data_IF_912623767794
#
_entry.id   IF_912623767794
#
_cell.length_a   1.000
_cell.length_b   1.000
_cell.length_c   1.000
_cell.angle_alpha   90.00
_cell.angle_beta   90.00
_cell.angle_gamma   90.00
#
_symmetry.space_group_name_H-M   'P 1'
#
loop_
_entity.id
_entity.type
_entity.pdbx_description
1 polymer ?
#
# COMPACT_ATOMS: atom_id res chain seq x y z
N UNK A 1 -44.46 20.98 61.91
CA UNK A 1 -45.72 21.99 61.55
C UNK A 1 -45.03 22.57 60.09
N UNK A 2 -45.76 21.82 58.98
CA UNK A 2 -47.31 22.29 58.66
C UNK A 2 -46.87 23.83 58.42
N UNK A 3 -47.10 24.52 57.44
CA UNK A 3 -47.63 25.80 56.56
C UNK A 3 -47.85 25.32 54.58
N UNK A 4 -49.10 24.99 54.59
CA UNK A 4 -49.25 25.33 53.10
C UNK A 4 -50.12 26.44 53.17
N UNK A 5 -49.79 27.28 52.30
CA UNK A 5 -50.82 28.63 51.44
C UNK A 5 -50.88 28.48 49.99
N UNK A 6 -51.91 28.53 49.61
CA UNK A 6 -52.51 27.95 48.48
C UNK A 6 -52.90 29.34 47.57
N UNK A 7 -53.54 28.60 46.48
CA UNK A 7 -53.98 29.34 45.24
C UNK A 7 -54.12 30.89 44.69
N UNK A 8 -53.71 30.46 43.08
CA UNK A 8 -54.37 31.26 42.19
C UNK A 8 -53.86 31.33 40.73
N UNK A 9 -55.03 30.36 39.97
CA UNK A 9 -54.49 30.29 38.52
C UNK A 9 -55.35 31.59 37.92
N UNK A 10 -55.08 32.03 37.13
CA UNK A 10 -55.25 32.77 35.94
C UNK A 10 -54.81 32.40 34.60
N UNK A 11 -55.79 31.91 33.61
CA UNK A 11 -55.99 31.33 32.62
C UNK A 11 -55.96 33.16 31.94
N UNK A 12 -54.98 33.09 31.06
CA UNK A 12 -54.80 34.33 29.36
C UNK A 12 -54.58 33.35 28.43
N UNK A 13 -55.20 32.88 28.00
CA UNK A 13 -55.15 32.55 26.12
C UNK A 13 -54.84 33.31 25.20
N UNK A 14 -53.86 33.56 24.65
CA UNK A 14 -53.97 34.39 23.46
C UNK A 14 -53.05 33.43 21.93
N UNK A 15 -53.87 33.35 21.09
CA UNK A 15 -53.43 32.45 19.83
C UNK A 15 -52.41 32.99 18.89
N UNK A 16 -51.39 31.90 18.62
CA UNK A 16 -50.82 31.49 17.33
C UNK A 16 -49.58 32.54 16.54
N UNK A 17 -48.45 32.30 16.40
CA UNK A 17 -48.04 32.29 15.16
C UNK A 17 -47.21 31.01 15.38
N UNK A 18 -47.33 29.72 14.08
CA UNK A 18 -46.90 29.20 13.78
C UNK A 18 -45.43 29.71 12.88
N UNK A 19 -44.23 28.82 13.65
CA UNK A 19 -42.93 28.55 12.89
C UNK A 19 -42.42 27.42 13.59
N UNK A 20 -42.97 26.22 12.35
CA UNK A 20 -42.16 25.33 12.52
C UNK A 20 -40.87 25.02 11.75
N UNK A 21 -39.97 24.74 12.70
CA UNK A 21 -38.09 24.66 12.18
C UNK A 21 -37.48 23.29 12.44
N UNK A 22 -38.32 22.45 12.38
CA UNK A 22 -37.64 21.07 12.14
C UNK A 22 -36.12 21.17 10.86
N UNK A 23 -35.33 21.63 11.69
CA UNK A 23 -33.80 21.60 10.60
C UNK A 23 -33.05 20.18 10.95
N UNK A 24 -33.54 19.39 9.73
CA UNK A 24 -33.15 17.91 9.73
C UNK A 24 -31.73 18.35 9.34
N UNK A 25 -30.63 18.47 10.43
CA UNK A 25 -29.49 17.81 9.94
C UNK A 25 -28.82 16.81 10.42
N UNK A 26 -29.54 15.48 10.35
CA UNK A 26 -28.67 14.35 10.14
C UNK A 26 -27.17 14.52 9.75
N UNK A 27 -26.42 14.99 10.82
CA UNK A 27 -25.15 14.37 10.24
C UNK A 27 -24.51 13.23 11.05
N UNK A 28 -24.79 12.04 10.07
CA UNK A 28 -24.35 10.73 10.34
C UNK A 28 -23.18 11.02 10.10
N UNK A 29 -22.31 11.37 11.26
CA UNK A 29 -20.79 10.89 11.45
C UNK A 29 -20.61 9.56 11.03
N UNK A 30 -20.16 8.76 9.96
CA UNK A 30 -19.80 7.61 9.70
C UNK A 30 -18.47 7.04 9.96
N UNK A 31 -18.82 6.95 11.13
CA UNK A 31 -16.66 5.91 11.70
C UNK A 31 -15.89 5.94 11.03
N UNK A 32 -15.54 6.60 11.69
CA UNK A 32 -13.88 6.87 11.76
C UNK A 32 -12.91 5.10 11.03
N UNK A 33 -12.53 5.72 9.97
CA UNK A 33 -11.95 4.34 9.06
C UNK A 33 -10.75 4.75 8.81
N UNK A 34 -9.07 4.67 8.70
CA UNK A 34 -7.94 4.79 8.45
C UNK A 34 -7.22 3.84 7.97
N UNK A 35 -6.75 3.61 6.64
CA UNK A 35 -6.30 2.36 6.21
C UNK A 35 -5.32 2.90 5.35
N UNK A 36 -4.33 1.83 5.13
CA UNK A 36 -3.21 2.52 4.59
C UNK A 36 -2.93 3.90 5.35
N UNK A 37 -1.64 4.14 6.03
CA UNK A 37 -1.64 5.56 6.82
C UNK A 37 -1.86 6.86 6.03
N UNK A 38 -3.66 7.00 6.43
CA UNK A 38 -3.75 8.40 5.55
C UNK A 38 -4.58 7.82 4.01
N UNK A 39 -4.89 6.64 3.97
CA UNK A 39 -5.09 6.06 2.10
C UNK A 39 -6.76 5.68 2.59
N UNK A 40 -7.22 5.48 1.47
CA UNK A 40 -8.88 4.70 1.10
C UNK A 40 -8.81 3.44 0.34
N UNK A 41 -10.31 2.81 1.09
CA UNK A 41 -10.26 1.50 0.08
C UNK A 41 -10.06 1.58 -1.22
N UNK A 42 -9.53 0.64 -1.96
CA UNK A 42 -9.48 0.52 -2.75
C UNK A 42 -10.50 0.05 -3.79
N UNK A 43 -11.18 0.45 -4.80
CA UNK A 43 -12.21 -0.47 -5.12
C UNK A 43 -12.59 -1.87 -5.93
N UNK A 44 -12.95 -2.82 -5.50
CA UNK A 44 -12.83 -3.87 -5.67
C UNK A 44 -12.77 -3.81 -6.88
N UNK A 45 -11.58 -5.34 -7.56
CA UNK A 45 -11.55 -5.77 -8.78
C UNK A 45 -10.76 -5.03 -9.80
N UNK A 46 -10.57 -3.91 -9.15
CA UNK A 46 -9.57 -2.49 -9.88
C UNK A 46 -8.17 -3.19 -10.18
N UNK A 47 -7.45 -3.38 -9.28
CA UNK A 47 -5.86 -3.70 -8.81
C UNK A 47 -5.81 -4.88 -8.82
N UNK A 48 -5.87 -6.27 -9.58
CA UNK A 48 -5.76 -7.44 -9.95
C UNK A 48 -4.92 -8.22 -10.17
N UNK A 49 -3.80 -7.56 -10.58
CA UNK A 49 -2.07 -7.53 -10.30
C UNK A 49 -1.43 -7.45 -8.91
N UNK A 50 -2.20 -7.06 -7.78
CA UNK A 50 -1.72 -6.62 -6.65
C UNK A 50 -1.73 -8.22 -5.86
N UNK A 51 -0.65 -8.59 -5.38
CA UNK A 51 -0.25 -10.07 -4.90
C UNK A 51 0.13 -9.57 -3.64
N UNK A 52 -0.12 -10.81 -2.22
CA UNK A 52 -0.11 -11.06 -1.08
C UNK A 52 0.98 -12.67 -1.36
N UNK A 53 1.73 -12.29 -0.74
CA UNK A 53 3.16 -13.47 -0.16
C UNK A 53 2.76 -14.87 1.29
N UNK A 54 2.69 -15.75 0.77
CA UNK A 54 2.36 -16.80 2.10
C UNK A 54 3.13 -18.10 2.26
N UNK A 55 3.13 -18.31 3.53
CA UNK A 55 3.75 -19.38 3.61
C UNK A 55 2.71 -21.05 3.23
N UNK A 56 1.46 -20.82 3.61
CA UNK A 56 0.41 -21.87 2.99
C UNK A 56 -0.53 -20.96 2.43
N UNK A 57 -1.28 -21.99 1.82
CA UNK A 57 -2.50 -21.40 0.84
C UNK A 57 -3.38 -20.36 1.53
N UNK A 58 -3.99 -20.76 2.35
CA UNK A 58 -4.98 -20.16 3.20
C UNK A 58 -4.43 -19.57 4.88
N UNK A 59 -2.91 -19.64 4.92
CA UNK A 59 -1.79 -18.99 5.76
C UNK A 59 -1.92 -17.59 5.71
N UNK A 60 -1.43 -16.83 6.60
CA UNK A 60 -1.21 -15.06 7.03
C UNK A 60 -0.16 -14.95 5.66
N UNK A 61 -0.22 -13.16 5.64
CA UNK A 61 0.53 -12.71 4.64
C UNK A 61 1.50 -11.97 5.61
N UNK A 62 2.74 -11.43 4.88
CA UNK A 62 3.53 -10.68 5.65
C UNK A 62 4.28 -9.74 4.73
N UNK A 63 3.78 -10.06 3.28
CA UNK A 63 4.56 -9.22 2.32
C UNK A 63 3.67 -8.99 1.07
N UNK A 64 3.85 -8.18 0.41
CA UNK A 64 2.74 -7.70 -1.16
C UNK A 64 3.91 -8.25 -2.33
N UNK A 65 3.48 -8.25 -3.34
CA UNK A 65 4.10 -8.33 -4.71
C UNK A 65 3.54 -7.80 -5.76
N UNK A 66 3.76 -8.12 -6.78
CA UNK A 66 3.24 -7.30 -8.05
C UNK A 66 3.29 -8.41 -9.28
N UNK A 67 2.15 -8.79 -10.20
CA UNK A 67 2.47 -9.73 -11.30
C UNK A 67 2.58 -9.05 -12.17
N UNK A 68 3.52 -9.51 -12.81
CA UNK A 68 4.24 -8.98 -13.85
C UNK A 68 4.33 -9.38 -15.04
N UNK A 69 4.37 -11.10 -14.59
CA UNK A 69 3.57 -11.64 -16.06
C UNK A 69 3.02 -13.13 -15.50
N UNK A 70 2.48 -13.48 -16.46
CA UNK A 70 1.39 -14.68 -15.91
C UNK A 70 2.13 -15.89 -15.03
N UNK A 71 3.15 -16.26 -14.98
CA UNK A 71 3.56 -16.92 -14.35
C UNK A 71 4.68 -16.38 -13.36
N UNK A 72 5.10 -14.58 -13.57
CA UNK A 72 5.98 -14.14 -12.31
C UNK A 72 5.44 -12.83 -11.59
N UNK A 73 6.11 -12.62 -10.46
CA UNK A 73 5.38 -11.74 -9.24
C UNK A 73 6.60 -11.01 -9.22
N UNK A 74 7.02 -9.84 -9.18
CA UNK A 74 7.99 -8.94 -8.61
C UNK A 74 7.64 -8.68 -7.28
N UNK A 75 8.66 -8.75 -6.24
CA UNK A 75 8.12 -8.44 -4.72
C UNK A 75 9.75 -8.19 -4.41
N UNK A 76 10.07 -7.64 -3.39
CA UNK A 76 10.58 -7.44 -2.48
C UNK A 76 12.19 -8.54 -1.82
N UNK A 77 13.27 -7.88 -2.35
CA UNK A 77 14.48 -9.15 -1.90
C UNK A 77 14.34 -9.56 -0.35
N UNK A 78 14.30 -8.88 0.32
CA UNK A 78 14.14 -9.10 1.94
C UNK A 78 12.96 -9.56 2.26
N UNK A 79 11.42 -9.70 1.79
CA UNK A 79 10.85 -10.66 1.75
C UNK A 79 10.81 -12.44 1.59
N UNK A 80 12.16 -12.14 0.72
CA UNK A 80 12.13 -13.81 0.49
C UNK A 80 13.61 -14.38 1.09
N UNK A 81 14.56 -13.47 1.75
CA UNK A 81 15.91 -13.71 1.88
C UNK A 81 15.89 -14.56 2.81
N UNK A 82 14.65 -14.76 4.27
CA UNK A 82 15.03 -15.21 5.67
C UNK A 82 13.87 -16.47 5.02
N UNK A 83 12.86 -16.06 4.51
CA UNK A 83 11.09 -17.15 4.25
C UNK A 83 11.16 -16.90 3.07
N UNK A 84 11.23 -18.48 2.50
CA UNK A 84 10.96 -18.66 1.05
C UNK A 84 9.10 -18.48 1.37
N UNK A 85 8.07 -17.87 0.37
CA UNK A 85 7.03 -17.80 -0.16
C UNK A 85 6.73 -19.60 -0.47
N UNK A 86 5.79 -20.02 0.23
CA UNK A 86 4.91 -20.88 -0.25
C UNK A 86 4.08 -21.26 -1.67
N UNK A 87 3.09 -19.89 -1.37
CA UNK A 87 2.24 -19.33 -1.93
C UNK A 87 2.29 -17.94 -2.12
N UNK A 88 1.28 -17.59 -2.92
CA UNK A 88 0.62 -16.33 -3.13
C UNK A 88 -0.64 -15.95 -3.36
N UNK A 89 -1.63 -15.27 -3.01
CA UNK A 89 -2.56 -14.59 -3.24
C UNK A 89 -2.38 -13.88 -4.33
N UNK A 90 -3.32 -14.10 -5.78
CA UNK A 90 -3.19 -12.82 -6.66
C UNK A 90 -4.47 -12.33 -6.90
N UNK A 91 -4.22 -11.07 -6.98
CA UNK A 91 -5.83 -10.47 -7.62
C UNK A 91 -6.89 -10.56 -6.07
N UNK A 92 -6.87 -10.67 -5.17
CA UNK A 92 -7.75 -10.60 -4.06
C UNK A 92 -7.78 -8.91 -3.24
N UNK A 93 -9.02 -8.33 -3.27
CA UNK A 93 -9.28 -6.86 -2.28
C UNK A 93 -8.81 -7.81 -0.81
N UNK A 94 -9.59 -8.84 -0.92
CA UNK A 94 -9.24 -8.84 0.60
C UNK A 94 -7.90 -9.66 1.02
N UNK A 95 -7.16 -9.40 2.75
CA UNK A 95 -6.09 -9.69 3.41
C UNK A 95 -6.24 -11.47 3.32
N UNK A 96 -7.44 -11.95 3.12
CA UNK A 96 -7.92 -13.19 3.58
C UNK A 96 -7.51 -14.22 2.48
N UNK A 97 -7.01 -13.82 0.92
CA UNK A 97 -6.74 -14.29 -0.12
C UNK A 97 -7.79 -15.87 -0.36
N UNK A 98 -8.33 -15.42 -0.38
CA UNK A 98 -9.45 -17.10 -0.34
C UNK A 98 -10.35 -16.57 -0.93
N UNK A 99 -11.56 -15.23 -0.90
CA UNK A 99 -12.59 -15.27 -1.19
C UNK A 99 -12.73 -14.91 -2.66
N UNK A 100 -11.73 -13.74 -2.59
CA UNK A 100 -12.06 -13.48 -4.53
C UNK A 100 -10.26 -13.09 -5.33
N UNK A 101 -9.60 -13.66 -4.90
CA UNK A 101 -7.93 -13.68 -5.37
C UNK A 101 -8.20 -15.92 -5.90
N UNK A 102 -6.85 -15.61 -6.68
CA UNK A 102 -6.24 -16.96 -6.85
C UNK A 102 -5.21 -17.02 -5.61
N UNK A 103 -4.95 -18.56 -5.46
CA UNK A 103 -3.78 -18.91 -4.49
C UNK A 103 -2.95 -19.95 -5.80
N UNK A 104 -1.37 -19.56 -5.36
CA UNK A 104 -0.85 -20.18 -6.15
C UNK A 104 0.37 -20.54 -5.71
N UNK A 105 1.09 -21.67 -5.97
CA UNK A 105 1.94 -22.20 -5.16
C UNK A 105 3.40 -21.42 -6.16
N UNK A 106 4.01 -21.26 -5.02
CA UNK A 106 5.66 -20.19 -5.85
C UNK A 106 6.83 -22.01 -5.70
N UNK A 107 7.11 -21.93 -7.20
CA UNK A 107 7.92 -22.79 -7.83
C UNK A 107 9.55 -22.22 -7.19
N UNK A 108 10.02 -21.13 -7.16
CA UNK A 108 10.83 -20.43 -7.54
C UNK A 108 10.96 -18.97 -6.41
N UNK A 109 12.13 -18.50 -5.74
CA UNK A 109 12.54 -17.11 -5.83
C UNK A 109 13.57 -16.70 -5.95
N UNK A 110 13.97 -15.73 -6.85
CA UNK A 110 15.26 -15.64 -6.80
C UNK A 110 15.68 -13.78 -6.48
N UNK A 111 16.62 -13.46 -5.78
CA UNK A 111 17.03 -12.60 -5.46
C UNK A 111 17.89 -11.47 -6.24
N UNK A 112 17.66 -10.47 -6.72
CA UNK A 112 18.87 -9.36 -7.32
C UNK A 112 20.28 -9.92 -6.87
N UNK A 113 21.23 -10.36 -7.44
CA UNK A 113 22.54 -11.05 -6.87
C UNK A 113 23.41 -10.06 -6.21
N UNK A 114 23.18 -8.57 -6.43
CA UNK A 114 23.68 -7.41 -5.40
C UNK A 114 22.78 -7.05 -4.33
N UNK A 115 21.70 -7.40 -3.97
CA UNK A 115 21.50 -7.69 -2.56
C UNK A 115 22.03 -7.88 -1.11
N UNK A 116 22.32 -7.31 -0.31
CA UNK A 116 23.11 -8.05 0.61
C UNK A 116 22.49 -7.42 1.83
N UNK A 117 21.77 -6.25 1.94
CA UNK A 117 20.94 -5.86 3.10
C UNK A 117 19.90 -4.78 2.57
N UNK A 118 18.87 -4.50 3.44
CA UNK A 118 17.53 -3.40 3.18
C UNK A 118 18.19 -1.95 2.74
N UNK A 119 19.38 -1.06 3.33
CA UNK A 119 19.40 -0.22 2.77
C UNK A 119 20.85 0.06 1.72
N UNK A 120 21.35 -1.10 1.27
CA UNK A 120 22.35 -1.23 0.31
C UNK A 120 21.60 -0.85 -1.16
N UNK A 121 20.09 -0.75 -1.02
CA UNK A 121 19.58 -0.98 -2.58
C UNK A 121 19.44 -2.49 -3.04
N UNK A 122 19.16 -2.78 -4.57
CA UNK A 122 18.88 -3.85 -5.13
C UNK A 122 18.29 -5.13 -4.30
N UNK A 123 17.05 -4.17 -3.50
CA UNK A 123 15.68 -5.15 -2.81
C UNK A 123 14.79 -5.22 -3.79
N UNK A 124 15.17 -6.74 -4.43
CA UNK A 124 14.03 -6.87 -5.45
C UNK A 124 14.48 -8.84 -5.60
N UNK A 125 13.05 -9.10 -6.18
CA UNK A 125 13.22 -10.57 -6.17
C UNK A 125 11.93 -11.09 -7.35
N UNK A 126 12.22 -11.88 -7.90
CA UNK A 126 11.05 -12.81 -8.73
C UNK A 126 10.85 -13.79 -8.14
N UNK A 127 9.62 -14.34 -7.93
CA UNK A 127 8.81 -15.55 -7.79
C UNK A 127 8.37 -16.11 -9.44
N UNK A 128 8.73 -17.67 -9.24
CA UNK A 128 8.10 -18.05 -10.60
C UNK A 128 7.18 -18.57 -9.82
N UNK A 129 6.21 -18.86 -10.42
CA UNK A 129 4.61 -20.04 -10.01
C UNK A 129 4.86 -20.81 -10.48
N UNK A 130 4.21 -21.93 -10.30
CA UNK A 130 3.42 -23.41 -10.44
C UNK A 130 2.75 -23.25 -11.91
N UNK A 131 1.46 -22.31 -12.09
CA UNK A 131 1.00 -22.14 -13.16
C UNK A 131 0.70 -20.43 -13.44
N UNK A 132 0.01 -20.38 -14.78
CA UNK A 132 -0.46 -19.42 -15.30
C UNK A 132 -1.57 -18.37 -13.87
N UNK A 133 -1.40 -17.27 -14.00
CA UNK A 133 -2.27 -16.39 -13.23
C UNK A 133 -3.60 -16.10 -14.51
N UNK A 134 -4.60 -16.04 -13.99
CA UNK A 134 -6.19 -15.67 -14.82
C UNK A 134 -6.33 -14.53 -14.89
N UNK A 135 -5.64 -13.31 -13.98
CA UNK A 135 -5.72 -11.96 -13.90
C UNK A 135 -4.42 -11.55 -14.86
N UNK A 136 -4.47 -10.06 -15.23
CA UNK A 136 -3.62 -9.51 -16.41
C UNK A 136 -2.56 -8.83 -15.82
N UNK A 137 -1.22 -9.29 -15.66
CA UNK A 137 -0.21 -8.99 -15.26
C UNK A 137 0.14 -7.07 -15.53
N UNK A 138 0.64 -6.21 -14.27
CA UNK A 138 0.81 -4.99 -14.92
C UNK A 138 1.99 -4.75 -15.71
N UNK A 139 2.40 -4.15 -16.59
CA UNK A 139 3.26 -3.37 -17.22
C UNK A 139 4.10 -2.43 -16.17
N UNK A 140 5.71 -2.79 -16.71
CA UNK A 140 6.62 -2.45 -16.08
C UNK A 140 6.86 -1.14 -16.80
N UNK A 141 6.97 -0.10 -16.16
CA UNK A 141 7.24 1.59 -16.46
C UNK A 141 8.67 0.77 -17.52
N UNK A 142 8.73 1.72 -18.72
CA UNK A 142 10.15 1.81 -19.25
C UNK A 142 11.15 2.63 -19.03
N UNK A 143 10.75 3.73 -18.72
CA UNK A 143 11.60 4.83 -18.14
C UNK A 143 11.46 4.79 -16.88
N UNK A 144 12.32 5.93 -16.09
CA UNK A 144 12.21 6.45 -14.96
C UNK A 144 10.84 6.89 -14.47
N UNK A 145 11.18 7.60 -13.21
CA UNK A 145 9.80 8.60 -12.92
C UNK A 145 10.35 9.77 -12.46
N UNK A 146 10.06 11.06 -12.64
CA UNK A 146 10.52 11.73 -12.92
C UNK A 146 10.26 12.52 -11.11
N UNK A 147 10.87 13.41 -10.65
CA UNK A 147 10.25 14.29 -9.03
C UNK A 147 9.18 15.13 -9.43
N UNK A 148 8.32 14.74 -8.43
CA UNK A 148 7.02 15.73 -8.39
C UNK A 148 5.96 14.80 -8.89
N UNK A 149 6.00 13.36 -9.97
CA UNK A 149 5.16 12.65 -10.68
C UNK A 149 4.14 12.55 -9.36
N UNK A 150 2.76 12.11 -9.55
CA UNK A 150 1.90 11.61 -8.78
C UNK A 150 1.75 9.98 -9.10
N UNK A 151 2.25 9.35 -7.79
CA UNK A 151 2.36 7.98 -7.65
C UNK A 151 1.26 7.01 -7.09
N UNK A 152 0.57 6.19 -7.00
CA UNK A 152 -0.29 5.30 -6.40
C UNK A 152 0.36 4.13 -5.61
N UNK A 153 0.22 4.18 -4.59
CA UNK A 153 1.12 2.83 -3.37
C UNK A 153 -0.43 1.93 -3.32
N UNK A 154 -0.23 0.77 -3.22
CA UNK A 154 -1.25 -0.37 -3.08
C UNK A 154 -0.75 -1.15 -2.21
N UNK A 155 -1.85 -1.40 -1.18
CA UNK A 155 -1.40 -2.87 -0.20
C UNK A 155 -2.38 -2.63 0.97
N UNK A 156 -2.19 -3.88 2.11
CA UNK A 156 -2.77 -4.52 3.06
C UNK A 156 -2.02 -3.72 4.37
N UNK A 157 -1.17 -3.19 4.20
CA UNK A 157 -0.05 -3.38 5.43
C UNK A 157 -0.77 -2.71 6.63
N UNK A 158 0.14 -2.25 7.58
CA UNK A 158 -0.95 -1.66 8.92
C UNK A 158 -1.37 -0.39 8.75
N UNK A 159 -1.91 0.11 9.07
CA UNK A 159 -3.07 1.42 9.13
C UNK A 159 -2.57 2.11 10.08
N UNK A 160 -1.82 1.69 11.13
CA UNK A 160 -0.85 2.23 12.38
C UNK A 160 0.48 2.23 12.50
N UNK A 161 1.04 2.47 13.45
CA UNK A 161 2.39 1.75 13.77
C UNK A 161 2.74 2.56 15.20
N UNK A 162 3.78 1.92 16.01
CA UNK A 162 3.91 0.58 15.63
C UNK A 162 3.13 -0.84 16.45
N UNK A 163 1.73 -0.36 16.61
CA UNK A 163 0.86 -1.23 16.76
C UNK A 163 -0.34 -0.96 15.95
N UNK A 164 -0.59 -1.86 15.73
CA UNK A 164 -1.88 -1.93 14.42
C UNK A 164 -2.26 -3.31 13.69
N UNK A 165 -3.32 -3.43 13.95
CA UNK A 165 -3.89 -4.97 12.86
C UNK A 165 -3.53 -4.26 11.38
N UNK A 166 -3.12 -5.26 10.44
CA UNK A 166 -3.17 -4.71 9.31
C UNK A 166 -4.59 -5.28 8.49
N UNK A 167 -4.49 -4.11 7.29
CA UNK A 167 -5.98 -3.88 6.54
C UNK A 167 -6.68 -4.92 5.97
N UNK A 168 -7.98 -5.41 6.83
CA UNK A 168 -8.84 -6.35 6.21
C UNK A 168 -8.69 -6.49 4.94
N UNK A 169 -8.78 -5.13 3.88
CA UNK A 169 -8.71 -5.17 2.67
C UNK A 169 -8.07 -4.15 2.10
N UNK A 170 -7.74 -4.43 0.21
CA UNK A 170 -6.97 -3.78 0.01
C UNK A 170 -7.08 -1.78 -0.19
N UNK A 171 -6.26 -1.07 0.17
CA UNK A 171 -6.19 0.23 0.68
C UNK A 171 -4.85 0.59 -1.01
N UNK A 172 -5.45 1.75 -1.31
CA UNK A 172 -4.50 3.14 -2.04
C UNK A 172 -4.34 4.17 -1.54
N UNK A 173 -3.29 4.87 -1.88
CA UNK A 173 -2.83 6.39 -1.60
C UNK A 173 -1.83 7.05 -2.52
N UNK A 174 -2.08 7.96 -2.60
CA UNK A 174 -1.37 8.67 -3.50
C UNK A 174 -0.31 10.06 -3.13
N UNK A 175 0.62 9.10 -3.76
CA UNK A 175 2.34 10.13 -3.51
C UNK A 175 2.72 10.93 -4.21
N UNK A 176 3.83 11.64 -3.59
CA UNK A 176 4.40 12.39 -5.01
C UNK A 176 6.06 12.08 -4.62
N UNK A 177 6.55 11.84 -6.17
CA UNK A 177 7.98 11.47 -5.86
C UNK A 177 8.39 12.65 -5.42
N UNK A 178 9.68 11.85 -4.83
CA UNK A 178 10.83 12.63 -4.66
C UNK A 178 12.06 12.75 -5.42
N UNK A 179 12.84 13.31 -5.09
CA UNK A 179 14.23 13.26 -6.23
C UNK A 179 15.37 12.69 -4.84
N UNK A 180 16.69 11.49 -5.29
CA UNK A 180 17.11 10.77 -4.33
C UNK A 180 17.76 11.94 -3.35
N UNK A 181 17.96 12.88 -3.79
CA UNK A 181 18.72 13.94 -3.11
C UNK A 181 17.72 14.84 -1.88
N UNK A 182 16.93 15.15 -2.47
CA UNK A 182 15.51 15.47 -1.76
C UNK A 182 15.27 14.14 -0.04
N UNK A 183 15.03 13.26 -1.27
CA UNK A 183 14.43 11.71 0.00
C UNK A 183 15.72 11.77 0.96
N UNK A 184 17.14 11.57 0.68
CA UNK A 184 17.97 11.58 1.41
C UNK A 184 18.82 12.57 2.26
N UNK A 185 18.40 13.96 2.06
CA UNK A 185 18.76 14.96 2.71
C UNK A 185 17.48 14.37 3.90
N UNK A 186 15.96 14.44 3.25
CA UNK A 186 15.13 14.19 4.46
C UNK A 186 15.53 12.53 5.52
N UNK A 187 15.48 11.83 4.72
CA UNK A 187 15.86 10.48 5.58
C UNK A 187 16.76 10.98 6.78
N UNK A 188 17.81 11.20 6.43
CA UNK A 188 19.15 11.62 6.97
C UNK A 188 18.83 12.24 8.64
N UNK A 189 18.03 13.07 8.74
CA UNK A 189 17.27 13.92 9.87
C UNK A 189 17.09 12.63 10.79
N UNK A 190 16.52 11.47 10.26
CA UNK A 190 16.37 10.69 11.25
C UNK A 190 17.32 9.74 11.28
N UNK A 191 17.67 9.52 13.44
CA UNK A 191 18.38 8.69 13.45
C UNK A 191 18.96 7.38 12.71
N UNK A 192 17.61 6.63 12.67
CA UNK A 192 17.62 5.32 12.04
C UNK A 192 18.09 5.86 10.83
N UNK A 193 18.66 6.68 9.91
CA UNK A 193 19.06 6.54 8.07
C UNK A 193 19.86 7.72 8.32
N UNK A 194 20.76 7.76 9.42
CA UNK A 194 21.97 9.14 9.70
C UNK A 194 22.43 8.96 8.52
N UNK A 195 23.49 7.90 8.41
CA UNK A 195 24.50 7.20 7.13
C UNK A 195 23.81 6.73 5.78
N UNK A 196 22.75 6.75 5.57
CA UNK A 196 22.08 6.31 4.80
C UNK A 196 22.64 7.47 3.19
N UNK A 197 22.45 6.69 1.76
CA UNK A 197 22.82 7.29 0.83
C UNK A 197 22.04 6.38 -0.45
N UNK A 198 21.19 7.53 -1.03
CA UNK A 198 20.30 7.14 -1.93
C UNK A 198 21.06 6.57 -3.47
N UNK A 199 20.63 5.71 -4.05
CA UNK A 199 21.30 5.12 -5.64
C UNK A 199 20.43 5.07 -6.62
N UNK A 200 21.24 4.99 -7.45
CA UNK A 200 20.28 4.49 -8.89
C UNK A 200 19.16 3.75 -8.84
N UNK A 201 19.46 2.63 -7.85
CA UNK A 201 18.70 1.64 -7.75
C UNK A 201 17.20 2.04 -6.53
N UNK A 202 17.36 3.18 -5.50
CA UNK A 202 16.38 3.50 -5.59
C UNK A 202 15.41 4.40 -5.83
N UNK A 203 13.82 4.54 -5.69
CA UNK A 203 12.88 5.33 -6.13
C UNK A 203 12.35 5.95 -4.81
N UNK A 204 11.74 6.91 -4.43
CA UNK A 204 11.40 7.64 -3.34
C UNK A 204 9.66 8.47 -3.67
N UNK A 205 9.12 8.67 -2.80
CA UNK A 205 7.49 8.69 -2.92
C UNK A 205 7.10 9.02 -1.65
N UNK A 206 6.30 10.42 -1.18
CA UNK A 206 5.44 10.48 -0.35
C UNK A 206 6.13 11.51 1.23
N UNK A 207 5.60 11.01 2.01
CA UNK A 207 6.70 12.22 2.95
C UNK A 207 5.53 13.19 3.68
N UNK A 208 4.29 13.13 3.32
CA UNK A 208 3.72 13.73 4.05
C UNK A 208 3.07 12.98 5.53
N UNK A 209 2.63 13.91 5.99
CA UNK A 209 2.20 13.52 8.03
C UNK A 209 1.27 13.24 7.72
N UNK A 210 0.61 11.74 8.48
CA UNK A 210 -0.39 10.76 8.33
C UNK A 210 -0.62 9.76 6.95
N UNK A 211 0.51 9.92 5.75
CA UNK A 211 0.93 9.01 5.11
C UNK A 211 2.00 8.32 4.78
N UNK A 212 1.93 6.82 4.53
CA UNK A 212 2.88 6.19 4.31
C UNK A 212 2.95 4.52 3.79
N UNK A 213 3.52 3.54 3.27
CA UNK A 213 3.66 2.08 3.33
C UNK A 213 4.23 2.11 4.72
N UNK A 214 3.64 0.88 5.34
CA UNK A 214 3.76 0.45 6.66
C UNK A 214 3.89 -0.99 6.36
N UNK A 215 4.04 -1.82 7.92
CA UNK A 215 4.31 -3.01 7.82
C UNK A 215 3.15 -3.95 7.21
N UNK A 216 3.80 -4.47 6.44
CA UNK A 216 2.85 -5.53 5.36
C UNK A 216 2.64 -5.56 4.07
N UNK A 217 3.35 -3.68 3.60
CA UNK A 217 3.21 -3.75 2.21
C UNK A 217 4.43 -3.47 1.40
N UNK A 218 5.64 -4.02 2.15
CA UNK A 218 6.93 -4.74 1.65
C UNK A 218 6.74 -5.47 0.55
N UNK A 219 7.20 -4.85 -0.75
CA UNK A 219 7.50 -5.47 -1.98
C UNK A 219 6.00 -5.49 -2.70
N UNK A 220 5.46 -4.48 -2.31
CA UNK A 220 4.04 -3.99 -3.13
C UNK A 220 4.48 -3.48 -4.06
N UNK A 221 3.41 -2.85 -4.64
CA UNK A 221 3.40 -2.17 -5.92
C UNK A 221 3.35 -0.56 -5.54
N UNK A 222 4.32 -0.08 -6.38
CA UNK A 222 4.05 1.49 -6.67
C UNK A 222 3.48 1.70 -8.10
N UNK A 223 2.97 2.61 -8.40
CA UNK A 223 2.20 2.40 -9.68
C UNK A 223 2.05 4.00 -9.99
N UNK A 224 1.90 4.44 -11.31
CA UNK A 224 1.68 5.42 -12.24
C UNK A 224 1.04 5.40 -13.28
N UNK A 225 0.12 6.28 -13.36
CA UNK A 225 -0.68 6.64 -14.85
C UNK A 225 0.34 6.77 -16.10
N UNK A 226 -0.16 6.50 -17.45
CA UNK A 226 0.52 6.83 -18.53
C UNK A 226 -0.43 6.28 -19.31
N UNK A 227 0.05 7.11 -20.75
CA UNK A 227 -0.48 7.32 -21.84
C UNK A 227 -1.23 5.83 -22.10
N UNK A 228 -0.36 5.05 -22.41
CA UNK A 228 -0.59 3.77 -22.19
C UNK A 228 -1.35 2.63 -20.70
N UNK A 229 -2.12 3.31 -19.74
CA UNK A 229 -2.76 2.88 -18.91
C UNK A 229 -1.72 3.00 -17.94
N UNK A 230 -1.85 1.82 -16.51
CA UNK A 230 -1.05 1.95 -15.13
C UNK A 230 0.56 1.01 -15.92
N UNK A 231 1.64 1.79 -14.72
CA UNK A 231 3.22 0.92 -15.18
C UNK A 231 3.45 0.82 -13.58
N UNK A 232 3.98 -0.07 -13.37
CA UNK A 232 4.53 -0.55 -12.02
C UNK A 232 6.42 0.52 -12.00
N UNK A 233 6.13 0.90 -10.99
CA UNK A 233 7.18 2.25 -11.11
C UNK A 233 8.27 1.78 -9.99
N UNK A 234 7.53 0.96 -8.86
CA UNK A 234 8.89 1.04 -8.25
C UNK A 234 7.78 -0.65 -6.78
N UNK A 235 8.54 -0.95 -6.05
CA UNK A 235 8.07 -2.17 -5.25
C UNK A 235 9.14 -1.56 -3.99
N UNK A 236 7.99 -1.72 -2.79
CA UNK A 236 7.76 -1.12 -1.19
C UNK A 236 9.25 -1.81 -0.71
N UNK A 237 10.26 -1.64 -0.33
CA UNK A 237 11.52 -1.16 0.57
C UNK A 237 11.51 -0.88 1.75
N UNK A 238 12.11 0.10 2.16
CA UNK A 238 11.79 0.68 3.32
C UNK A 238 11.27 1.90 3.41
N UNK A 239 10.77 2.29 4.96
CA UNK A 239 11.13 3.91 5.37
C UNK A 239 10.94 4.20 6.61
N UNK A 240 10.77 5.41 7.20
CA UNK A 240 10.36 5.19 8.57
C UNK A 240 8.60 5.18 8.61
N UNK A 241 8.66 3.76 9.33
CA UNK A 241 7.31 3.27 9.69
C UNK A 241 6.03 4.25 9.98
N UNK A 242 4.80 4.32 8.85
CA UNK A 242 3.27 4.42 9.71
C UNK A 242 3.78 6.10 9.50
N UNK A 243 4.24 7.02 8.81
CA UNK A 243 3.56 8.21 8.29
C UNK A 243 3.91 9.41 9.18
N UNK A 244 5.64 9.55 9.76
CA UNK A 244 5.36 10.45 10.26
C UNK A 244 6.25 11.54 9.76
N UNK A 245 5.90 11.99 8.31
CA UNK A 245 6.19 12.91 7.39
C UNK A 245 7.80 12.57 6.87
N UNK A 246 7.94 10.98 6.50
CA UNK A 246 9.49 11.05 5.96
C UNK A 246 8.63 10.12 4.78
N UNK A 247 9.58 10.73 3.29
CA UNK A 247 9.54 9.35 2.31
C UNK A 247 9.64 8.05 2.51
N UNK A 248 8.78 7.22 1.82
CA UNK A 248 9.02 5.89 1.77
C UNK A 248 10.11 5.67 1.00
N UNK A 249 10.87 4.74 0.79
CA UNK A 249 12.09 4.16 -0.43
C UNK A 249 11.22 2.67 -1.17
N UNK A 250 12.11 3.00 -2.02
CA UNK A 250 11.47 1.60 -2.87
C UNK A 250 12.38 1.30 -4.04
N UNK A 251 12.20 -0.18 -4.78
CA UNK A 251 13.45 -0.45 -5.69
C UNK A 251 12.53 0.16 -6.65
N UNK A 252 13.63 1.11 -7.70
CA UNK A 252 13.24 1.84 -9.04
C UNK A 252 13.23 0.33 -9.86
N UNK A 253 12.10 0.10 -10.12
CA UNK A 253 11.73 -0.91 -11.39
C UNK A 253 12.61 -0.97 -12.58
N UNK A 254 13.04 0.36 -13.22
CA UNK A 254 13.53 0.69 -14.48
C UNK A 254 14.98 0.42 -14.43
N UNK A 255 15.38 0.32 -13.10
CA UNK A 255 16.75 0.47 -13.23
C UNK A 255 17.01 -1.80 -12.53
N UNK A 256 16.67 -2.13 -12.50
CA UNK A 256 16.47 -3.27 -12.49
C UNK A 256 15.67 -4.25 -14.22
N UNK A 257 15.73 -3.55 -14.93
CA UNK A 257 15.09 -4.40 -16.19
C UNK A 257 15.77 -5.55 -16.72
N UNK A 258 17.07 -4.90 -16.98
CA UNK A 258 17.64 -6.52 -16.89
C UNK A 258 18.07 -7.46 -15.94
N UNK A 259 18.17 -7.39 -14.51
CA UNK A 259 17.58 -8.76 -13.78
C UNK A 259 16.37 -9.01 -13.92
N UNK A 260 15.05 -8.39 -14.16
CA UNK A 260 13.88 -9.43 -14.39
C UNK A 260 13.70 -10.09 -15.52
N UNK A 261 14.29 -9.26 -16.44
CA UNK A 261 14.09 -9.87 -18.10
C UNK A 261 15.16 -11.32 -17.91
N UNK A 262 16.23 -11.43 -17.30
CA UNK A 262 16.90 -12.88 -16.96
C UNK A 262 16.05 -13.76 -15.61
N UNK A 263 15.47 -13.31 -14.88
CA UNK A 263 15.24 -13.87 -14.13
C UNK A 263 13.60 -14.47 -14.21
N UNK A 264 12.67 -13.63 -15.09
CA UNK A 264 11.91 -14.33 -15.65
C UNK A 264 12.22 -14.54 -17.45
N UNK A 265 13.32 -15.60 -17.40
CA UNK A 265 13.43 -15.70 -19.28
C UNK A 265 12.25 -16.75 -19.61
N UNK A 266 12.04 -16.57 -20.52
CA UNK A 266 10.66 -17.68 -21.56
C UNK A 266 9.59 -16.73 -21.45
N UNK A 267 9.56 -15.67 -20.90
CA UNK A 267 8.46 -14.61 -21.11
C UNK A 267 8.53 -13.39 -22.46
N UNK A 268 7.53 -13.25 -23.10
CA UNK A 268 7.09 -12.13 -23.72
C UNK A 268 6.76 -11.01 -23.20
N UNK A 269 6.99 -10.02 -22.64
CA UNK A 269 6.63 -8.77 -21.76
C UNK A 269 5.56 -8.14 -23.08
N UNK A 270 4.04 -8.29 -22.56
CA UNK A 270 3.30 -7.58 -23.12
C UNK A 270 3.53 -6.01 -23.21
#
# INVERSE_FOLDING_TARGET
MKLFVAIAAVVATVFAQDFNFTDDSESQEQGASLRVVGGNEAPVGQYTWTVNLRRSAGGPSWCGGTLIAPNYVLTAAHCVAKVKPGFVAIGTHYTGGTSDGEQISVVSSTSHPSYRNLFYGFDVAILKLSRASKFAPLPLAKDGVAAQTRVKLLGWGRTSGPSGNPSSVLKENIFVVKSNAECQAKLRTSKKFRGWRATATHLCAGGDVGQAACFGDSGGPLIKSTSAGLALVGDVSFGEPCGKGFPDVYGRVAAFRAFIDQASRGHRWV
#
